data_IF_012690558176
#
_entry.id   IF_012690558176
#
_cell.length_a   1.000
_cell.length_b   1.000
_cell.length_c   1.000
_cell.angle_alpha   90.00
_cell.angle_beta   90.00
_cell.angle_gamma   90.00
#
_symmetry.space_group_name_H-M   'P 1'
#
loop_
_entity.id
_entity.type
_entity.pdbx_description
1 polymer ?
#
# COMPACT_ATOMS: atom_id res chain seq x y z
N UNK A 1 -55.12 17.85 -4.94
CA UNK A 1 -53.76 17.41 -5.96
C UNK A 1 -52.57 17.63 -5.71
N UNK A 2 -51.73 16.68 -5.62
CA UNK A 2 -50.31 16.81 -5.61
C UNK A 2 -49.80 17.55 -6.56
N UNK A 3 -49.02 18.56 -6.74
CA UNK A 3 -48.26 19.35 -7.47
C UNK A 3 -47.34 18.13 -8.23
N UNK A 4 -47.32 18.55 -9.71
CA UNK A 4 -46.18 17.81 -10.69
C UNK A 4 -44.88 17.45 -10.30
N UNK A 5 -44.73 18.83 -9.26
CA UNK A 5 -43.22 18.62 -9.04
C UNK A 5 -43.09 17.79 -8.34
N UNK A 6 -43.83 17.34 -7.15
CA UNK A 6 -43.97 16.56 -6.02
C UNK A 6 -44.11 15.76 -6.44
N UNK A 7 -44.61 14.98 -7.50
CA UNK A 7 -44.43 13.45 -8.39
C UNK A 7 -43.55 13.40 -8.58
N UNK A 8 -42.41 14.30 -9.46
CA UNK A 8 -41.36 14.02 -10.20
C UNK A 8 -39.82 13.88 -8.91
N UNK A 9 -40.17 14.62 -8.04
CA UNK A 9 -39.36 14.44 -6.81
C UNK A 9 -39.59 13.29 -6.69
N UNK A 10 -40.57 12.75 -6.14
CA UNK A 10 -40.89 11.26 -5.87
C UNK A 10 -40.15 10.25 -6.53
N UNK A 11 -40.19 10.29 -7.91
CA UNK A 11 -39.92 9.52 -8.65
C UNK A 11 -38.36 9.58 -8.52
N UNK A 12 -37.63 10.35 -8.72
CA UNK A 12 -36.24 10.41 -8.88
C UNK A 12 -35.89 9.92 -6.99
N UNK A 13 -35.95 10.74 -6.05
CA UNK A 13 -35.70 10.18 -4.99
C UNK A 13 -35.85 8.28 -5.09
N UNK A 14 -37.11 7.99 -5.77
CA UNK A 14 -37.36 6.51 -5.52
C UNK A 14 -35.90 5.32 -6.28
N UNK A 15 -35.96 6.20 -7.65
CA UNK A 15 -34.34 6.09 -8.85
C UNK A 15 -33.36 5.94 -7.80
N UNK A 16 -32.64 7.11 -7.13
CA UNK A 16 -32.04 7.42 -6.77
C UNK A 16 -31.37 6.39 -5.64
N UNK A 17 -32.54 6.21 -4.33
CA UNK A 17 -32.45 5.28 -3.34
C UNK A 17 -32.16 4.11 -4.01
N UNK A 18 -32.85 3.32 -5.02
CA UNK A 18 -32.65 2.32 -5.91
C UNK A 18 -31.07 1.56 -6.31
N UNK A 19 -30.43 2.94 -7.04
CA UNK A 19 -29.41 3.19 -7.65
C UNK A 19 -28.20 3.15 -6.35
N UNK A 20 -28.41 3.92 -5.49
CA UNK A 20 -27.57 3.70 -3.47
C UNK A 20 -27.56 2.61 -3.07
N UNK A 21 -28.95 1.77 -3.36
CA UNK A 21 -29.24 0.30 -2.68
C UNK A 21 -28.50 -0.75 -3.61
N UNK A 22 -28.43 -0.51 -4.92
CA UNK A 22 -27.64 -1.63 -5.70
C UNK A 22 -26.39 -0.97 -5.31
N UNK A 23 -25.88 0.35 -5.73
CA UNK A 23 -24.29 -0.01 -5.43
C UNK A 23 -23.70 -0.10 -4.20
N UNK A 24 -24.54 -0.13 -3.05
CA UNK A 24 -24.25 -0.56 -1.46
C UNK A 24 -24.48 -2.09 -1.71
N UNK A 25 -24.79 -2.80 -2.10
CA UNK A 25 -24.67 -4.12 -2.21
C UNK A 25 -24.14 -4.72 -3.05
N UNK A 26 -23.47 -4.25 -4.50
CA UNK A 26 -22.37 -4.62 -4.90
C UNK A 26 -21.01 -4.73 -4.45
N UNK A 27 -20.59 -3.29 -3.75
CA UNK A 27 -19.61 -2.89 -2.87
C UNK A 27 -19.21 -4.24 -1.32
N UNK A 28 -20.11 -4.46 -0.87
CA UNK A 28 -20.44 -5.32 0.05
C UNK A 28 -20.18 -6.96 -0.62
N UNK A 29 -20.63 -7.59 -2.28
CA UNK A 29 -20.46 -8.47 -2.71
C UNK A 29 -19.36 -8.45 -2.99
N UNK A 30 -18.15 -7.79 -3.34
CA UNK A 30 -17.21 -7.48 -3.83
C UNK A 30 -16.28 -7.65 -2.58
N UNK A 31 -16.52 -6.77 -2.05
CA UNK A 31 -15.57 -7.12 -0.22
C UNK A 31 -15.82 -8.52 -0.05
N UNK A 32 -16.85 -9.19 0.11
CA UNK A 32 -17.05 -10.56 0.67
C UNK A 32 -16.46 -11.38 0.01
N UNK A 33 -16.43 -11.20 -1.62
CA UNK A 33 -15.11 -11.83 -2.56
C UNK A 33 -14.07 -11.75 -2.38
N UNK A 34 -13.24 -10.53 -1.84
CA UNK A 34 -12.45 -10.51 -1.79
C UNK A 34 -11.91 -10.83 -0.47
N UNK A 35 -12.27 -11.09 0.53
CA UNK A 35 -12.00 -11.75 2.06
C UNK A 35 -12.09 -12.97 1.65
N UNK A 36 -12.66 -13.74 0.89
CA UNK A 36 -12.80 -15.55 0.30
C UNK A 36 -11.51 -15.51 -0.04
N UNK A 37 -10.96 -14.78 -1.14
CA UNK A 37 -10.09 -14.88 -2.22
C UNK A 37 -8.36 -14.53 -1.44
N UNK A 38 -8.30 -14.24 0.20
CA UNK A 38 -7.16 -13.71 1.08
C UNK A 38 -6.64 -14.62 1.14
N UNK A 39 -6.77 -16.02 1.09
CA UNK A 39 -5.86 -17.29 0.91
C UNK A 39 -5.19 -17.63 -0.43
N UNK A 40 -5.81 -17.05 -1.42
CA UNK A 40 -5.39 -17.31 -3.11
C UNK A 40 -4.41 -16.19 -3.13
N UNK A 41 -4.48 -14.50 -3.36
CA UNK A 41 -4.98 -13.29 -3.34
C UNK A 41 -4.20 -12.35 -2.49
N UNK A 42 -3.59 -12.20 -1.42
CA UNK A 42 -3.08 -11.54 -0.34
C UNK A 42 -3.14 -9.90 -0.86
N UNK A 43 -2.39 -9.83 -1.94
CA UNK A 43 -2.01 -8.72 -2.12
C UNK A 43 -3.34 -7.74 -2.70
N UNK A 44 -4.05 -8.32 -3.22
CA UNK A 44 -5.53 -8.07 -3.90
C UNK A 44 -6.34 -7.16 -2.74
N UNK A 45 -6.39 -8.21 -1.80
CA UNK A 45 -6.83 -7.98 -0.13
C UNK A 45 -6.06 -6.60 -0.06
N UNK A 46 -5.23 -6.66 0.81
CA UNK A 46 -4.36 -5.19 1.00
C UNK A 46 -4.35 -4.28 0.68
N UNK A 47 -4.52 -4.27 -1.20
CA UNK A 47 -4.50 -3.39 -2.05
C UNK A 47 -5.49 -2.20 -1.64
N UNK A 48 -6.93 -3.12 -1.67
CA UNK A 48 -8.27 -2.30 -1.41
C UNK A 48 -8.02 -1.74 -0.04
N UNK A 49 -7.85 -2.77 0.97
CA UNK A 49 -7.41 -2.01 2.00
C UNK A 49 -6.58 -0.75 2.43
N UNK A 50 -5.40 -0.65 1.79
CA UNK A 50 -4.98 0.20 1.71
C UNK A 50 -5.78 1.48 0.83
N UNK A 51 -6.37 1.17 -0.10
CA UNK A 51 -7.61 2.41 -1.04
C UNK A 51 -8.02 2.41 0.19
N UNK A 52 -8.81 2.09 1.10
CA UNK A 52 -9.81 2.80 1.65
C UNK A 52 -9.11 3.52 3.02
N UNK A 53 -7.88 3.53 3.52
CA UNK A 53 -7.20 4.46 4.46
C UNK A 53 -7.37 5.26 4.10
N UNK A 54 -7.85 6.66 4.86
CA UNK A 54 -7.82 8.04 4.57
C UNK A 54 -5.93 8.38 5.06
N UNK A 55 -5.43 7.95 5.71
CA UNK A 55 -4.12 8.39 6.69
C UNK A 55 -3.54 6.65 5.87
N UNK A 56 -2.30 7.24 4.91
CA UNK A 56 -1.41 5.98 4.96
C UNK A 56 -0.69 5.65 5.95
N UNK A 57 -0.48 4.96 6.49
CA UNK A 57 0.09 4.12 7.65
C UNK A 57 1.48 4.33 7.24
N UNK A 58 2.21 5.46 8.22
CA UNK A 58 3.86 5.52 7.87
C UNK A 58 4.25 4.12 8.97
N UNK A 59 5.48 3.57 8.73
CA UNK A 59 6.44 2.72 9.26
C UNK A 59 6.57 3.59 10.61
N UNK A 60 5.79 3.13 11.79
CA UNK A 60 6.26 3.74 12.76
C UNK A 60 7.44 2.87 13.79
N UNK A 61 7.72 1.52 13.22
CA UNK A 61 8.48 0.57 14.07
C UNK A 61 8.96 -0.57 12.88
N UNK A 62 10.58 -0.90 13.20
CA UNK A 62 10.95 -1.60 12.84
C UNK A 62 11.19 -2.94 14.28
N UNK A 63 10.89 -4.15 13.54
CA UNK A 63 11.62 -5.05 14.68
C UNK A 63 12.93 -5.82 14.29
N UNK A 64 13.79 -5.26 15.02
CA UNK A 64 15.02 -6.01 14.82
C UNK A 64 15.53 -7.24 15.72
N UNK A 65 15.96 -8.13 15.68
CA UNK A 65 16.57 -8.89 16.84
C UNK A 65 15.85 -9.32 18.03
N UNK A 66 14.12 -9.05 17.65
CA UNK A 66 13.24 -9.00 18.91
C UNK A 66 12.92 -7.55 19.64
N UNK A 67 13.74 -6.50 18.99
CA UNK A 67 13.51 -5.44 19.62
C UNK A 67 12.90 -4.27 18.89
N UNK A 68 11.54 -3.74 19.71
CA UNK A 68 10.88 -2.46 18.51
C UNK A 68 12.11 -1.15 18.42
N UNK A 69 12.11 -0.75 17.28
CA UNK A 69 12.99 -0.01 17.09
C UNK A 69 12.31 1.31 16.37
N UNK A 70 12.16 2.24 16.94
CA UNK A 70 11.13 3.51 16.43
C UNK A 70 11.52 4.55 16.25
N UNK A 71 13.20 4.68 16.50
CA UNK A 71 13.98 5.77 15.73
C UNK A 71 14.24 5.70 14.31
N UNK A 72 13.81 6.73 13.53
CA UNK A 72 14.04 6.69 11.80
C UNK A 72 15.28 6.23 11.33
N UNK A 73 16.62 7.20 11.72
CA UNK A 73 17.86 7.15 11.54
C UNK A 73 18.28 5.41 12.06
N UNK A 74 18.00 4.62 12.76
CA UNK A 74 18.11 3.79 13.09
C UNK A 74 17.26 2.40 11.97
N UNK A 75 16.26 2.76 12.19
CA UNK A 75 14.65 2.24 10.88
C UNK A 75 16.29 2.17 9.48
N UNK A 76 16.52 3.28 9.32
CA UNK A 76 16.74 3.59 7.92
C UNK A 76 17.89 2.46 7.49
N UNK A 77 19.01 2.34 8.23
CA UNK A 77 20.62 1.46 8.94
C UNK A 77 19.74 0.10 8.80
N UNK A 78 18.94 -0.25 9.54
CA UNK A 78 18.38 -1.60 9.68
C UNK A 78 17.76 -1.80 7.67
N UNK A 79 16.82 -1.16 7.23
CA UNK A 79 16.91 -1.37 5.79
C UNK A 79 17.84 -1.44 5.13
N UNK A 80 18.97 -0.64 5.58
CA UNK A 80 20.06 -0.63 4.18
C UNK A 80 20.88 -2.23 4.69
N UNK A 81 20.99 -1.98 5.72
CA UNK A 81 21.81 -3.34 6.07
C UNK A 81 21.58 -4.68 5.35
N UNK A 82 19.71 -4.71 5.54
CA UNK A 82 18.91 -6.48 5.06
C UNK A 82 19.34 -5.73 3.82
N UNK A 83 18.63 -5.12 2.68
CA UNK A 83 19.03 -4.54 1.37
C UNK A 83 20.51 -4.84 0.96
N UNK A 84 21.55 -4.52 1.35
CA UNK A 84 23.19 -5.26 1.19
C UNK A 84 23.33 -6.63 1.36
N UNK A 85 22.75 -6.94 2.37
CA UNK A 85 23.11 -8.56 2.83
C UNK A 85 22.10 -9.28 1.62
N UNK A 86 20.96 -9.20 1.29
CA UNK A 86 20.26 -9.42 0.08
C UNK A 86 20.92 -9.46 -1.42
N UNK A 87 21.37 -7.91 -1.62
CA UNK A 87 21.99 -7.85 -2.86
C UNK A 87 23.34 -8.18 -3.55
N UNK A 88 24.56 -8.33 -1.79
CA UNK A 88 25.51 -8.42 -1.92
C UNK A 88 26.21 -9.80 -1.54
N UNK A 89 25.34 -10.48 -1.59
CA UNK A 89 25.92 -11.85 -1.49
C UNK A 89 26.63 -12.41 -2.67
N UNK A 90 27.73 -12.66 -2.77
CA UNK A 90 28.67 -13.50 -4.10
C UNK A 90 27.50 -14.40 -4.67
N UNK A 91 27.16 -14.48 -5.83
CA UNK A 91 26.41 -15.54 -6.37
C UNK A 91 27.78 -16.15 -6.79
N UNK A 92 27.76 -17.53 -6.18
CA UNK A 92 28.59 -18.53 -6.94
C UNK A 92 30.21 -18.20 -7.05
N UNK A 93 31.18 -17.21 -6.27
CA UNK A 93 32.45 -16.96 -5.77
C UNK A 93 33.00 -15.62 -7.04
N UNK A 94 31.66 -15.11 -7.72
CA UNK A 94 31.85 -13.59 -8.50
C UNK A 94 32.28 -13.08 -7.00
N UNK A 95 33.40 -11.92 -7.30
CA UNK A 95 33.57 -10.63 -6.73
C UNK A 95 32.86 -9.59 -7.13
N UNK A 96 31.74 -9.13 -6.54
CA UNK A 96 31.32 -7.65 -6.61
C UNK A 96 32.61 -6.81 -7.23
N UNK A 97 32.03 -6.26 -8.56
CA UNK A 97 33.21 -5.51 -9.59
C UNK A 97 33.09 -3.96 -7.89
N UNK A 98 34.29 -3.01 -8.07
CA UNK A 98 34.58 -2.08 -6.57
C UNK A 98 33.74 -0.91 -7.70
N UNK A 99 32.86 -0.92 -7.19
CA UNK A 99 32.00 0.74 -7.66
C UNK A 99 33.15 1.80 -6.97
N UNK A 100 33.96 2.15 -8.12
CA UNK A 100 34.71 3.51 -7.29
C UNK A 100 33.50 4.40 -7.20
N UNK A 101 33.19 5.22 -5.41
CA UNK A 101 32.32 5.89 -4.97
C UNK A 101 33.30 7.09 -5.63
N UNK A 102 32.62 8.03 -6.92
CA UNK A 102 32.98 9.12 -7.33
C UNK A 102 32.47 10.22 -6.42
N UNK A 103 33.13 10.40 -5.81
CA UNK A 103 32.30 11.50 -4.48
C UNK A 103 32.85 13.07 -5.05
N UNK A 104 32.58 13.86 -4.41
CA UNK A 104 32.47 15.42 -4.96
C UNK A 104 34.12 16.09 -4.87
N UNK A 105 34.80 14.75 -4.17
CA UNK A 105 36.64 15.08 -3.56
C UNK A 105 37.50 14.87 -4.68
N UNK A 106 36.68 13.65 -5.51
CA UNK A 106 37.48 13.04 -6.67
C UNK A 106 37.21 13.11 -8.03
N UNK A 107 36.64 14.31 -7.99
CA UNK A 107 36.14 14.41 -9.70
C UNK A 107 37.34 15.68 -10.11
N UNK A 108 38.30 16.01 -9.00
CA UNK A 108 39.16 17.33 -9.39
C UNK A 108 40.37 16.72 -9.71
N UNK A 109 40.36 15.36 -10.03
CA UNK A 109 41.57 14.68 -10.25
C UNK A 109 41.47 13.98 -11.87
N UNK A 110 40.62 14.26 -12.50
CA UNK A 110 40.41 13.30 -13.83
C UNK A 110 40.47 14.63 -15.19
#
# INVERSE_FOLDING_TARGET
MESRRSIRWREYVKDRNKAIRIERDERRAYEKRLAKDIGLNQRRFYKYVNSKLTVRPELSALINEGEMVHDEKEMCNICNNYFHSAFNQPIAGEVLPEMECLCDENIREI
#
